data_IF_513807661870
#
_entry.id   IF_513807661870
#
_cell.length_a   1.000
_cell.length_b   1.000
_cell.length_c   1.000
_cell.angle_alpha   90.00
_cell.angle_beta   90.00
_cell.angle_gamma   90.00
#
_symmetry.space_group_name_H-M   'P 1'
#
loop_
_entity.id
_entity.type
_entity.pdbx_description
1 polymer ?
#
# COMPACT_ATOMS: atom_id res chain seq x y z
N UNK A 1 17.34 -4.40 2.09
CA UNK A 1 16.56 -5.46 2.62
C UNK A 1 15.15 -5.57 2.01
N UNK A 2 14.83 -6.96 1.49
CA UNK A 2 13.39 -7.07 1.40
C UNK A 2 12.46 -6.54 2.09
N UNK A 3 11.59 -5.52 2.18
CA UNK A 3 10.72 -5.23 3.40
C UNK A 3 9.60 -6.23 2.88
N UNK A 4 8.72 -7.07 4.12
CA UNK A 4 7.88 -7.82 4.29
C UNK A 4 6.96 -7.10 4.27
N UNK A 5 5.95 -6.79 3.45
CA UNK A 5 4.71 -5.78 3.00
C UNK A 5 3.90 -6.62 3.99
N UNK A 6 3.52 -8.07 3.86
CA UNK A 6 2.63 -8.45 4.80
C UNK A 6 2.67 -8.69 6.14
N UNK A 7 4.20 -8.37 6.77
CA UNK A 7 4.65 -8.13 8.29
C UNK A 7 4.16 -6.78 8.69
N UNK A 8 4.86 -6.02 7.63
CA UNK A 8 4.72 -4.57 8.41
C UNK A 8 3.11 -4.11 8.06
N UNK A 9 2.46 -4.90 7.38
CA UNK A 9 1.03 -4.39 6.80
C UNK A 9 0.23 -5.02 8.80
N UNK A 10 0.70 -5.81 9.18
CA UNK A 10 0.06 -6.31 10.29
C UNK A 10 0.41 -5.64 11.68
N UNK A 11 1.98 -4.88 11.32
CA UNK A 11 2.48 -3.70 12.79
C UNK A 11 1.90 -2.42 12.14
N UNK A 12 1.28 -1.82 11.73
CA UNK A 12 0.72 -0.60 11.50
C UNK A 12 -0.05 -0.08 12.29
N UNK A 13 0.63 1.66 12.60
CA UNK A 13 0.41 1.96 14.21
C UNK A 13 -1.09 3.02 13.76
N UNK A 14 -1.59 3.06 15.20
CA UNK A 14 -3.48 3.84 14.65
C UNK A 14 -2.79 5.16 14.09
N UNK A 15 -1.72 5.98 14.60
CA UNK A 15 -1.88 7.00 14.25
C UNK A 15 -1.27 7.46 12.90
N UNK A 16 -1.19 6.44 11.82
CA UNK A 16 -1.22 6.17 10.59
C UNK A 16 -2.82 6.54 10.42
N UNK A 17 -3.82 5.94 11.30
CA UNK A 17 -5.50 6.07 10.88
C UNK A 17 -5.23 7.94 10.98
N UNK A 18 -5.26 8.59 12.14
CA UNK A 18 -5.26 9.73 12.15
C UNK A 18 -4.31 10.49 11.47
N UNK A 19 -3.33 10.46 10.71
CA UNK A 19 -2.58 10.83 9.60
C UNK A 19 -3.51 10.43 8.31
N UNK A 20 -3.93 9.48 7.78
CA UNK A 20 -5.06 9.47 7.03
C UNK A 20 -5.98 10.53 6.91
N UNK A 21 -6.42 10.37 8.25
CA UNK A 21 -7.75 10.90 8.48
C UNK A 21 -7.70 12.38 8.15
N UNK A 22 -6.31 13.22 8.73
CA UNK A 22 -6.06 14.63 8.67
C UNK A 22 -5.56 15.01 7.07
N UNK A 23 -4.55 13.77 6.38
CA UNK A 23 -3.58 14.48 5.19
C UNK A 23 -3.67 13.64 3.82
N UNK A 24 -4.78 12.54 3.94
CA UNK A 24 -4.68 11.14 3.16
C UNK A 24 -6.19 11.12 2.55
N UNK A 25 -6.67 12.32 2.14
CA UNK A 25 -8.54 12.08 1.36
C UNK A 25 -8.47 10.77 0.58
N UNK A 26 -7.41 10.82 0.04
CA UNK A 26 -7.83 9.44 -1.50
C UNK A 26 -6.05 9.37 -1.97
N UNK A 27 -5.59 8.05 -1.76
CA UNK A 27 -4.29 7.35 -2.55
C UNK A 27 -5.27 7.47 -4.08
N UNK A 28 -4.53 8.01 -5.14
CA UNK A 28 -4.71 7.62 -6.32
C UNK A 28 -3.30 7.67 -6.99
N UNK A 29 -3.23 6.11 -8.17
CA UNK A 29 -2.11 5.63 -8.82
C UNK A 29 -1.96 6.73 -9.58
N UNK A 30 -0.78 7.19 -10.31
CA UNK A 30 -0.47 7.79 -10.97
C UNK A 30 -1.08 6.90 -12.59
N UNK A 31 -1.00 8.17 -13.65
CA UNK A 31 -1.90 7.48 -15.21
C UNK A 31 -0.96 6.01 -16.00
N UNK A 32 0.32 6.85 -15.79
CA UNK A 32 1.64 5.72 -16.35
C UNK A 32 1.76 4.20 -15.43
N UNK A 33 1.40 3.92 -14.20
CA UNK A 33 1.35 2.83 -13.43
C UNK A 33 0.06 2.39 -13.40
N UNK A 34 -1.22 2.60 -13.96
CA UNK A 34 -1.86 1.83 -14.14
C UNK A 34 -1.99 0.81 -14.77
N UNK A 35 -0.88 0.84 -15.89
CA UNK A 35 -0.49 -1.02 -16.37
C UNK A 35 -0.51 -1.63 -15.33
N UNK A 36 0.56 -1.72 -15.03
CA UNK A 36 1.46 -2.26 -13.74
C UNK A 36 0.42 -2.75 -12.28
N UNK A 37 -0.58 -1.45 -12.02
CA UNK A 37 -1.76 -1.95 -11.28
C UNK A 37 -2.41 -2.97 -11.82
N UNK A 38 -2.88 -2.61 -12.75
CA UNK A 38 -3.91 -4.19 -13.72
C UNK A 38 -2.99 -5.35 -13.45
N UNK A 39 -1.69 -5.45 -13.77
CA UNK A 39 -1.18 -6.48 -14.05
C UNK A 39 -0.72 -7.19 -12.58
N UNK A 40 -0.74 -6.51 -11.40
CA UNK A 40 -0.95 -6.94 -10.36
C UNK A 40 -1.82 -7.30 -9.65
N UNK A 41 -3.05 -6.63 -9.94
CA UNK A 41 -4.32 -7.13 -10.11
C UNK A 41 -5.08 -8.41 -10.91
N UNK A 42 -5.03 -8.71 -11.78
CA UNK A 42 -4.76 -9.83 -12.45
C UNK A 42 -3.71 -11.03 -11.72
N UNK A 43 -2.61 -10.67 -11.97
CA UNK A 43 -1.50 -12.00 -12.08
C UNK A 43 -0.48 -11.82 -10.61
N UNK A 44 -0.83 -11.16 -10.05
CA UNK A 44 -0.30 -11.01 -8.90
C UNK A 44 -1.26 -11.03 -7.18
N UNK A 45 -2.33 -11.31 -7.89
CA UNK A 45 -3.57 -10.63 -6.78
C UNK A 45 -3.38 -11.97 -5.53
N UNK A 46 -2.85 -13.16 -5.43
CA UNK A 46 -2.50 -14.09 -4.31
C UNK A 46 -1.75 -12.96 -3.00
N UNK A 47 -0.39 -11.73 -3.89
CA UNK A 47 0.34 -11.15 -3.21
C UNK A 47 -0.20 -10.02 -1.70
N UNK A 48 -1.61 -9.13 -2.90
CA UNK A 48 -2.93 -8.10 -2.78
C UNK A 48 -3.27 -8.92 -1.60
N UNK A 49 -4.05 -9.85 -2.23
CA UNK A 49 -5.31 -10.90 -0.66
C UNK A 49 -4.50 -10.86 0.50
N UNK A 50 -2.93 -11.25 0.56
CA UNK A 50 -1.97 -11.46 1.41
C UNK A 50 -2.38 -10.54 2.41
N UNK A 51 -2.02 -8.97 1.67
CA UNK A 51 -1.59 -8.27 2.59
C UNK A 51 -3.03 -7.30 2.71
N UNK A 52 -4.30 -7.46 1.93
CA UNK A 52 -5.33 -7.07 2.33
C UNK A 52 -5.74 -7.89 3.51
N UNK A 53 -5.50 -9.19 3.65
CA UNK A 53 -5.76 -9.81 4.78
C UNK A 53 -4.92 -9.24 5.99
N UNK A 54 -3.73 -9.18 6.14
CA UNK A 54 -3.08 -8.67 7.07
C UNK A 54 -3.93 -7.40 7.84
N UNK A 55 -3.78 -6.51 7.30
CA UNK A 55 -4.82 -5.00 7.16
C UNK A 55 -6.12 -5.46 7.53
N UNK A 56 -7.17 -6.53 6.98
CA UNK A 56 -8.24 -6.48 7.51
C UNK A 56 -7.89 -7.21 9.31
N UNK A 57 -7.49 -8.16 9.50
CA UNK A 57 -7.27 -8.62 10.58
C UNK A 57 -6.70 -7.81 11.59
N UNK A 58 -5.87 -6.53 11.42
CA UNK A 58 -5.43 -5.52 12.30
C UNK A 58 -6.49 -4.64 12.83
N UNK A 59 -7.19 -4.36 11.56
CA UNK A 59 -8.24 -2.94 12.11
C UNK A 59 -9.51 -3.34 12.10
N UNK A 60 -9.90 -4.70 11.38
CA UNK A 60 -11.53 -5.26 11.64
C UNK A 60 -12.35 -4.19 11.36
N UNK A 61 -12.39 -2.99 10.35
CA UNK A 61 -12.98 -2.67 10.45
C UNK A 61 -12.92 -2.15 8.62
N UNK A 62 -13.19 -3.28 7.91
CA UNK A 62 -12.95 -3.07 6.56
C UNK A 62 -13.64 -1.99 5.32
N UNK A 63 -15.03 -1.31 6.25
CA UNK A 63 -15.80 -0.42 5.78
C UNK A 63 -15.30 1.12 6.06
N UNK A 64 -14.27 1.44 6.90
CA UNK A 64 -13.88 2.73 7.18
C UNK A 64 -13.66 3.24 5.75
N UNK A 65 -13.71 4.81 5.59
CA UNK A 65 -13.37 5.57 4.97
C UNK A 65 -11.76 5.34 4.36
N UNK A 66 -10.74 5.28 5.58
CA UNK A 66 -9.44 5.30 5.65
C UNK A 66 -9.03 4.48 5.67
N UNK A 67 -9.95 2.96 5.18
CA UNK A 67 -9.10 2.23 5.15
C UNK A 67 -9.30 1.78 3.33
N UNK A 68 -9.98 2.40 2.62
CA UNK A 68 -9.19 2.15 1.06
C UNK A 68 -8.12 3.03 1.23
N UNK A 69 -7.78 3.67 2.30
CA UNK A 69 -6.36 4.64 1.56
C UNK A 69 -5.12 3.60 2.02
N UNK A 70 -5.09 2.64 3.00
CA UNK A 70 -4.54 1.69 3.43
C UNK A 70 -4.48 0.67 2.20
N UNK A 71 -5.47 0.29 1.67
CA UNK A 71 -5.53 -0.90 0.69
C UNK A 71 -4.89 -0.20 -0.91
N UNK A 72 -5.50 1.08 -1.03
CA UNK A 72 -4.64 1.93 -2.29
C UNK A 72 -3.12 1.54 -1.93
N UNK A 73 -2.35 2.27 -0.92
CA UNK A 73 -1.18 2.27 -0.53
C UNK A 73 -0.52 0.36 -0.52
N UNK A 74 -1.04 -0.67 0.06
CA UNK A 74 -0.94 -1.50 -0.04
C UNK A 74 -0.60 -2.02 -1.56
N UNK A 75 -1.50 -1.93 -2.32
CA UNK A 75 -1.55 -2.35 -3.76
C UNK A 75 -0.35 -1.17 -4.57
N UNK A 76 0.19 0.21 -4.06
CA UNK A 76 1.23 0.57 -4.60
C UNK A 76 2.57 0.00 -3.57
N UNK A 77 2.53 -0.37 -3.02
CA UNK A 77 3.60 -0.82 -2.34
C UNK A 77 4.00 -2.65 -3.05
N UNK A 78 3.01 -3.24 -3.15
CA UNK A 78 3.22 -4.65 -4.40
C UNK A 78 3.57 -4.40 -5.72
N UNK A 79 3.30 -3.10 -5.95
CA UNK A 79 3.85 -2.71 -7.35
C UNK A 79 5.26 -2.66 -7.52
N UNK A 80 5.41 -1.88 -6.81
CA UNK A 80 7.23 -2.00 -6.20
C UNK A 80 7.95 -2.94 -5.82
N UNK A 81 6.96 -4.14 -5.02
CA UNK A 81 7.69 -5.10 -4.96
C UNK A 81 7.64 -6.07 -6.52
N UNK A 82 6.47 -6.35 -6.93
CA UNK A 82 6.51 -7.05 -8.56
C UNK A 82 7.46 -6.21 -9.64
N UNK A 83 7.57 -5.31 -9.48
CA UNK A 83 7.88 -4.74 -10.71
C UNK A 83 9.72 -4.65 -10.31
N UNK A 84 10.08 -4.25 -9.26
CA UNK A 84 11.35 -4.45 -8.85
C UNK A 84 12.18 -3.40 -9.32
N UNK A 85 13.28 -4.02 -9.78
CA UNK A 85 14.52 -3.50 -10.87
C UNK A 85 13.73 -2.35 -11.90
N UNK A 86 12.70 -2.81 -13.24
CA UNK A 86 12.06 -2.84 -14.07
C UNK A 86 11.25 -1.34 -13.91
N UNK A 87 10.83 -0.93 -12.78
CA UNK A 87 9.97 0.61 -12.31
C UNK A 87 11.43 1.92 -12.26
N UNK A 88 10.95 2.94 -13.32
CA UNK A 88 12.16 3.90 -12.92
C UNK A 88 12.08 4.65 -11.62
N UNK A 89 13.50 4.97 -11.33
CA UNK A 89 13.77 5.06 -9.94
C UNK A 89 12.98 6.01 -9.00
N UNK A 90 12.46 7.28 -9.94
CA UNK A 90 11.49 8.33 -9.31
C UNK A 90 10.17 7.08 -8.88
N UNK A 91 9.17 6.89 -10.26
CA UNK A 91 7.99 5.75 -9.52
C UNK A 91 8.82 4.56 -8.21
N UNK A 92 9.67 4.33 -8.31
CA UNK A 92 9.91 3.40 -6.92
C UNK A 92 9.94 3.87 -5.95
N UNK A 93 10.46 5.30 -5.65
CA UNK A 93 10.83 6.23 -4.34
C UNK A 93 9.03 6.99 -3.92
N UNK A 94 8.36 6.83 -5.05
CA UNK A 94 7.05 7.88 -5.10
C UNK A 94 6.50 6.74 -4.24
N UNK A 95 6.42 5.62 -4.71
CA UNK A 95 5.15 4.30 -4.25
C UNK A 95 6.05 3.99 -2.74
N UNK A 96 7.09 4.03 -2.48
CA UNK A 96 7.75 3.30 -1.14
C UNK A 96 7.96 4.90 -0.36
N UNK A 97 7.59 5.64 -0.42
CA UNK A 97 7.46 6.85 0.46
C UNK A 97 6.40 6.81 1.12
N UNK A 98 5.12 6.87 -0.20
CA UNK A 98 3.61 6.93 0.18
C UNK A 98 3.41 5.79 1.34
N UNK A 99 4.12 4.26 1.06
CA UNK A 99 4.38 3.14 2.44
C UNK A 99 4.71 3.67 3.42
N UNK A 100 5.85 4.12 3.30
CA UNK A 100 6.73 4.50 4.46
C UNK A 100 5.78 5.35 5.62
N UNK A 101 5.52 6.77 4.80
CA UNK A 101 4.42 7.31 5.53
C UNK A 101 3.25 7.10 6.40
N UNK A 102 3.09 6.25 5.81
CA UNK A 102 1.45 5.11 6.77
C UNK A 102 2.40 4.35 8.08
N UNK A 103 3.37 3.84 7.47
CA UNK A 103 4.45 3.03 8.42
C UNK A 103 5.11 3.68 9.98
N UNK A 104 5.15 5.50 9.21
CA UNK A 104 5.96 6.34 10.23
C UNK A 104 5.20 6.99 10.75
N UNK A 105 4.05 6.98 10.80
CA UNK A 105 2.95 8.18 11.33
C UNK A 105 2.73 7.57 12.49
N UNK A 106 3.39 8.50 13.75
CA UNK A 106 3.21 8.44 15.11
C UNK A 106 3.10 9.20 16.09
#
# INVERSE_FOLDING_TARGET
>A
MAHNLIAEAGQMPDAAITFIQRYVGFVQTPGHLLPLRRDVRENHRSKLDAVFQALHRRFNQPNAVWFGAFQAAAEMAVMVEVAGESLPAADRRVLRDLWERLLGAH
#
